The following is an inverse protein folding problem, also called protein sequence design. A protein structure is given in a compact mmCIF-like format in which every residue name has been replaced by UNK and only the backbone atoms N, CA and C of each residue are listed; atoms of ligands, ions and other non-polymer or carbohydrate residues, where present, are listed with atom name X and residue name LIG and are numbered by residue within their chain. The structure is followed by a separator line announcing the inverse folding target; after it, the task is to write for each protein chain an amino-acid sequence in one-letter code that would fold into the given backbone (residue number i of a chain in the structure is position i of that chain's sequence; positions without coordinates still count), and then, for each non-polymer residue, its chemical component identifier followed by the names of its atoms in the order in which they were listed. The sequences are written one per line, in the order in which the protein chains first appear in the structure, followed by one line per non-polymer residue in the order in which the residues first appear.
data_IF_886109247392
#
_entry.id   IF_886109247392
#
_cell.length_a   1.000
_cell.length_b   1.000
_cell.length_c   1.000
_cell.angle_alpha   90.00
_cell.angle_beta   90.00
_cell.angle_gamma   90.00
#
_symmetry.space_group_name_H-M   'P 1'
#
loop_
_entity.id
_entity.type
_entity.pdbx_description
1 polymer ?
#
# COMPACT_ATOMS: atom_id res chain seq x y z
N UNK A 1 22.20 7.64 12.51
CA UNK A 1 23.09 6.59 11.78
C UNK A 1 21.94 5.52 11.51
N UNK A 2 21.05 4.73 12.93
CA UNK A 2 20.46 3.26 13.00
C UNK A 2 19.21 3.45 12.21
N UNK A 3 18.54 5.00 11.88
CA UNK A 3 17.20 4.90 11.24
C UNK A 3 17.63 4.35 9.79
N UNK A 4 18.63 5.04 9.22
CA UNK A 4 18.63 5.06 7.37
C UNK A 4 19.11 2.64 7.44
N UNK A 5 19.71 2.66 8.21
CA UNK A 5 20.17 1.20 7.87
C UNK A 5 18.97 0.53 8.40
N UNK A 6 18.43 0.62 9.00
CA UNK A 6 16.95 -0.09 9.72
C UNK A 6 16.00 -0.15 8.77
N UNK A 7 15.50 1.01 7.89
CA UNK A 7 14.77 1.22 6.70
C UNK A 7 15.41 0.87 5.34
N UNK A 8 16.99 0.67 5.22
CA UNK A 8 16.94 0.04 3.79
C UNK A 8 16.90 -1.31 4.19
N UNK A 9 17.52 -1.94 5.24
CA UNK A 9 16.89 -3.42 5.52
C UNK A 9 15.56 -3.70 5.25
N UNK A 10 14.99 -3.11 5.63
CA UNK A 10 13.49 -3.10 5.60
C UNK A 10 12.84 -3.14 4.16
N UNK A 11 13.18 -1.97 3.29
CA UNK A 11 12.82 -2.03 1.92
C UNK A 11 13.45 -3.01 1.19
N UNK A 12 14.35 -3.30 1.37
CA UNK A 12 15.52 -4.49 0.43
C UNK A 12 14.17 -5.68 0.98
N UNK A 13 13.91 -6.11 2.41
CA UNK A 13 13.07 -7.35 2.39
C UNK A 13 11.84 -7.61 1.84
N UNK A 14 11.10 -5.87 1.78
CA UNK A 14 10.01 -5.87 1.26
C UNK A 14 9.80 -5.78 -0.28
N UNK A 15 11.07 -5.52 -1.10
CA UNK A 15 11.37 -5.53 -2.17
C UNK A 15 11.02 -6.94 -2.61
N UNK A 16 12.15 -8.27 -1.82
CA UNK A 16 12.06 -9.50 -2.12
C UNK A 16 10.69 -10.06 -1.94
N UNK A 17 9.69 -9.76 -1.07
CA UNK A 17 8.48 -10.02 -1.05
C UNK A 17 7.87 -10.28 -2.23
N UNK A 18 8.06 -8.83 -2.81
CA UNK A 18 7.11 -8.57 -3.90
C UNK A 18 7.42 -9.64 -5.18
N UNK A 19 8.41 -10.32 -5.03
CA UNK A 19 9.06 -11.50 -6.41
C UNK A 19 8.21 -12.70 -6.05
N UNK A 20 7.37 -12.58 -7.00
CA UNK A 20 6.38 -13.79 -7.09
C UNK A 20 7.07 -14.82 -8.10
N UNK A 21 7.51 -15.64 -7.66
CA UNK A 21 8.02 -17.42 -8.81
C UNK A 21 6.97 -17.29 -9.81
N UNK A 22 7.71 -16.84 -11.18
CA UNK A 22 6.95 -16.81 -12.48
C UNK A 22 6.65 -18.35 -12.81
N UNK A 23 5.81 -18.95 -12.13
CA UNK A 23 5.06 -19.64 -13.34
C UNK A 23 5.70 -20.00 -14.79
N UNK A 24 7.00 -20.35 -14.73
CA UNK A 24 7.47 -20.85 -16.31
C UNK A 24 6.47 -21.26 -17.39
N UNK A 25 5.62 -20.63 -18.55
CA UNK A 25 5.27 -21.30 -19.79
C UNK A 25 6.00 -20.65 -20.32
N UNK A 26 6.98 -21.59 -21.23
CA UNK A 26 8.10 -21.44 -21.69
C UNK A 26 7.43 -20.49 -23.35
N UNK A 27 7.67 -19.39 -23.60
CA UNK A 27 8.26 -18.88 -24.94
C UNK A 27 8.63 -17.78 -25.55
N UNK A 28 10.12 -18.69 -25.50
CA UNK A 28 10.77 -17.26 -25.98
C UNK A 28 10.74 -16.43 -27.45
N UNK A 29 10.37 -15.12 -27.05
CA UNK A 29 10.59 -14.11 -28.10
C UNK A 29 9.63 -13.19 -28.06
N UNK A 30 10.20 -12.16 -26.91
CA UNK A 30 9.54 -10.50 -27.08
C UNK A 30 10.47 -9.94 -26.62
N UNK A 31 10.62 -8.64 -27.26
CA UNK A 31 11.58 -7.72 -26.66
C UNK A 31 11.05 -7.51 -25.22
N UNK A 32 12.03 -6.74 -24.26
CA UNK A 32 11.77 -6.92 -22.78
C UNK A 32 10.75 -5.71 -22.96
N UNK A 33 9.22 -5.94 -22.03
CA UNK A 33 8.14 -4.90 -22.32
C UNK A 33 9.09 -3.78 -21.67
N UNK A 34 8.58 -2.54 -22.24
CA UNK A 34 8.66 -1.38 -22.32
C UNK A 34 7.48 -1.27 -21.26
N UNK A 35 7.27 -1.12 -20.37
CA UNK A 35 6.69 -1.22 -19.00
C UNK A 35 5.68 0.35 -19.50
N UNK A 36 4.70 0.18 -20.37
CA UNK A 36 3.40 1.19 -20.67
C UNK A 36 2.78 1.16 -19.50
N UNK A 37 3.16 2.32 -18.73
CA UNK A 37 2.12 3.05 -17.16
C UNK A 37 1.03 3.14 -17.99
N UNK A 38 0.25 1.50 -17.58
CA UNK A 38 -1.26 1.75 -17.45
C UNK A 38 -1.47 2.44 -16.89
N UNK A 39 -2.29 3.35 -16.28
CA UNK A 39 -3.34 3.73 -15.16
C UNK A 39 -4.13 2.32 -14.21
N UNK A 40 -3.42 2.33 -13.17
CA UNK A 40 -4.31 1.15 -12.26
C UNK A 40 -6.03 1.34 -12.83
N UNK A 41 -6.21 0.30 -12.99
CA UNK A 41 -7.82 0.32 -13.90
C UNK A 41 -8.76 0.17 -12.53
N UNK A 42 -9.65 0.68 -12.14
CA UNK A 42 -10.48 1.37 -10.99
C UNK A 42 -10.93 0.18 -10.46
N UNK A 43 -11.13 -0.05 -9.50
CA UNK A 43 -10.62 0.67 -7.98
C UNK A 43 -9.31 0.85 -8.20
N UNK A 44 -8.63 2.03 -7.37
CA UNK A 44 -7.31 1.71 -6.77
C UNK A 44 -7.24 2.41 -5.92
N UNK A 45 -6.67 2.04 -4.67
CA UNK A 45 -6.08 2.62 -3.59
C UNK A 45 -5.12 2.91 -3.02
N UNK A 46 -4.58 3.92 -2.64
CA UNK A 46 -3.47 4.33 -2.18
C UNK A 46 -3.29 4.59 -0.36
N UNK A 47 -2.37 4.68 -0.33
CA UNK A 47 -2.56 4.77 1.37
C UNK A 47 -0.78 5.09 2.00
N UNK A 48 -0.46 6.03 3.33
CA UNK A 48 0.82 6.01 3.42
C UNK A 48 0.75 6.30 5.03
N UNK A 49 1.60 6.27 5.40
CA UNK A 49 1.80 6.38 7.48
C UNK A 49 2.89 7.60 7.37
N UNK A 50 2.65 8.48 8.37
CA UNK A 50 3.32 9.34 9.31
C UNK A 50 3.82 8.90 10.47
N UNK A 51 5.21 8.78 10.47
CA UNK A 51 6.03 8.38 11.44
C UNK A 51 7.18 8.83 11.90
N UNK A 52 6.99 9.39 13.34
CA UNK A 52 8.12 10.32 14.27
C UNK A 52 8.99 9.02 15.33
N UNK A 53 9.68 8.53 15.39
CA UNK A 53 10.52 8.04 16.63
C UNK A 53 10.21 8.71 18.06
N UNK A 54 10.09 9.72 17.92
CA UNK A 54 9.89 10.04 19.26
C UNK A 54 7.97 10.29 19.56
N UNK A 55 7.60 10.55 18.94
CA UNK A 55 5.69 10.66 18.96
C UNK A 55 5.15 9.31 19.30
N UNK A 56 4.41 9.58 20.23
CA UNK A 56 3.53 8.89 20.81
C UNK A 56 2.61 8.15 20.14
N UNK A 57 1.95 8.50 18.93
CA UNK A 57 1.18 8.07 17.52
C UNK A 57 1.88 7.76 16.61
N UNK A 58 1.79 7.40 16.11
CA UNK A 58 1.50 7.57 14.26
C UNK A 58 0.37 7.59 13.62
N UNK A 59 0.37 8.66 12.39
CA UNK A 59 -0.78 8.69 11.68
C UNK A 59 -0.61 7.60 10.65
N UNK A 60 -1.94 7.64 10.02
CA UNK A 60 -2.23 6.99 8.62
C UNK A 60 -2.98 7.77 7.50
N UNK A 61 -3.04 7.31 6.45
CA UNK A 61 -4.41 7.72 5.29
C UNK A 61 -4.59 7.21 4.14
N UNK A 62 -5.61 7.41 3.44
CA UNK A 62 -5.73 6.27 2.57
C UNK A 62 -6.85 7.43 1.52
N UNK A 63 -6.49 6.95 0.09
CA UNK A 63 -7.72 7.64 -0.75
C UNK A 63 -7.88 6.14 -1.90
N UNK A 64 -8.83 6.19 -2.33
CA UNK A 64 -9.58 5.08 -2.40
C UNK A 64 -10.41 5.97 -3.81
N UNK A 65 -10.10 4.94 -4.84
CA UNK A 65 -10.80 6.17 -6.54
C UNK A 65 -11.88 4.76 -6.65
N UNK A 66 -13.02 4.91 -6.56
CA UNK A 66 -14.12 3.44 -6.39
C UNK A 66 -14.13 3.61 -8.11
N UNK A 67 -14.54 2.93 -9.08
CA UNK A 67 -15.31 2.63 -9.82
C UNK A 67 -16.24 3.28 -10.62
N UNK A 68 -17.11 3.75 -9.92
CA UNK A 68 -18.15 4.75 -10.46
C UNK A 68 -17.43 6.30 -10.48
N UNK A 69 -16.32 6.19 -10.61
CA UNK A 69 -15.48 7.73 -10.22
C UNK A 69 -15.15 8.74 -9.27
N UNK A 70 -16.60 8.07 -7.85
CA UNK A 70 -15.97 9.06 -6.97
C UNK A 70 -14.85 8.31 -6.19
N UNK A 71 -14.39 9.68 -5.12
CA UNK A 71 -13.37 9.12 -4.46
C UNK A 71 -13.73 9.24 -2.68
N UNK A 72 -13.12 8.31 -2.21
CA UNK A 72 -13.29 8.19 -0.63
C UNK A 72 -12.08 8.45 0.21
N UNK A 73 -11.97 9.50 1.20
CA UNK A 73 -10.40 9.47 1.56
C UNK A 73 -10.72 9.40 3.02
N UNK A 74 -9.78 8.89 3.88
CA UNK A 74 -9.78 8.68 4.99
C UNK A 74 -8.39 9.04 5.78
N UNK A 75 -8.67 9.36 7.35
CA UNK A 75 -7.12 9.16 7.90
C UNK A 75 -7.46 8.46 9.55
N UNK A 76 -6.25 8.22 10.09
CA UNK A 76 -6.52 8.04 11.83
C UNK A 76 -5.21 8.29 12.44
N UNK A 77 -4.93 8.21 13.48
CA UNK A 77 -4.22 8.10 14.15
C UNK A 77 -4.15 6.58 15.49
N UNK A 78 -3.00 6.16 15.30
CA UNK A 78 -2.87 4.99 16.39
C UNK A 78 -1.75 4.93 17.55
N UNK A 79 -1.95 4.18 18.20
CA UNK A 79 -0.22 4.33 19.04
C UNK A 79 1.23 3.86 18.66
N UNK A 80 1.53 4.24 19.12
CA UNK A 80 3.39 4.36 18.64
C UNK A 80 3.39 2.85 18.12
N UNK A 81 3.84 2.73 16.23
CA UNK A 81 4.82 1.66 15.91
C UNK A 81 6.34 1.24 16.24
N UNK A 82 6.46 0.26 16.22
CA UNK A 82 8.27 -0.08 16.60
C UNK A 82 9.13 0.68 15.21
N UNK A 83 8.97 1.02 14.10
CA UNK A 83 9.47 1.06 13.25
C UNK A 83 8.03 1.94 12.13
N UNK A 84 9.19 3.08 10.88
CA UNK A 84 8.09 3.38 9.90
C UNK A 84 7.45 2.33 8.97
N UNK A 85 8.06 1.11 9.27
CA UNK A 85 7.12 0.09 8.22
C UNK A 85 5.80 -0.74 9.20
N UNK A 86 6.29 -0.36 10.02
CA UNK A 86 5.12 -1.06 11.00
C UNK A 86 3.96 0.19 10.89
N UNK A 87 4.49 0.85 10.93
CA UNK A 87 3.81 1.99 10.84
C UNK A 87 2.70 1.87 9.53
N UNK A 88 3.45 1.60 8.06
CA UNK A 88 2.66 1.83 6.97
C UNK A 88 2.04 0.37 6.76
N UNK A 89 2.74 -0.67 7.60
CA UNK A 89 1.56 -1.51 7.29
C UNK A 89 0.43 -2.10 8.15
N UNK A 90 0.54 -1.14 9.53
CA UNK A 90 -0.62 -0.66 10.07
C UNK A 90 -1.79 -0.01 9.13
N UNK A 91 -0.90 0.95 8.59
CA UNK A 91 -1.84 1.57 7.44
C UNK A 91 -2.51 0.83 6.43
N UNK A 92 -1.81 0.05 5.64
CA UNK A 92 -2.29 -0.84 4.58
C UNK A 92 -3.46 -1.78 5.19
N UNK A 93 -3.55 -2.29 6.41
CA UNK A 93 -4.32 -3.23 6.91
C UNK A 93 -6.17 -2.42 7.18
N UNK A 94 -5.17 -1.10 7.77
CA UNK A 94 -6.73 0.06 8.05
C UNK A 94 -7.03 0.16 6.68
N UNK A 95 -6.41 0.37 5.42
CA UNK A 95 -6.93 0.84 4.28
C UNK A 95 -7.82 -0.50 3.99
N UNK A 96 -7.15 -1.63 3.95
CA UNK A 96 -7.98 -3.34 3.58
C UNK A 96 -8.91 -3.47 3.56
N UNK A 97 -9.29 -2.80 5.36
CA UNK A 97 -11.09 -3.03 5.63
C UNK A 97 -11.58 -1.92 5.87
N UNK A 98 -10.79 -0.62 4.97
CA UNK A 98 -11.74 0.62 4.92
C UNK A 98 -12.51 0.31 3.28
N UNK A 99 -11.63 -0.23 2.48
CA UNK A 99 -12.39 -0.86 1.30
C UNK A 99 -13.42 -2.07 1.19
N UNK A 100 -13.56 -2.77 2.31
CA UNK A 100 -14.52 -3.10 2.12
C UNK A 100 -15.61 -2.58 2.81
N UNK A 101 -15.94 -1.61 3.48
CA UNK A 101 -16.64 -1.06 3.97
C UNK A 101 -17.14 0.31 2.97
N UNK A 102 -16.61 0.40 2.56
CA UNK A 102 -16.67 1.61 0.86
C UNK A 102 -17.45 0.74 -0.01
N UNK A 103 -17.50 -0.57 0.28
CA UNK A 103 -17.91 -1.84 -1.19
C UNK A 103 -19.97 -2.04 -0.63
N UNK A 104 -19.76 -2.06 0.70
CA UNK A 104 -21.25 -2.50 0.79
C UNK A 104 -22.32 -1.28 1.47
N UNK A 105 -21.75 0.15 1.09
CA UNK A 105 -22.11 1.62 0.85
C UNK A 105 -22.80 1.89 -0.80
N UNK A 106 -22.35 0.38 -1.76
CA UNK A 106 -23.21 1.15 -2.91
C UNK A 106 -23.56 -0.03 -3.54
N UNK A 107 -24.06 -1.21 -3.19
CA UNK A 107 -25.08 -2.39 -2.79
C UNK A 107 -26.33 -2.05 -2.11
N UNK A 108 -26.33 -0.83 -1.24
CA UNK A 108 -27.99 -0.75 -0.82
C UNK A 108 -28.31 0.19 -1.50
N UNK A 109 -28.47 0.78 -2.48
CA UNK A 109 -28.87 1.82 -3.62
C UNK A 109 -29.89 1.43 -4.82
#
# INVERSE_FOLDING_TARGET
MKVIQSATSEAESWRLAQITPEVTEENANTSAPELLYKPPQRPFCRFDASWKGDDACYGGGLVIENEDGTTTFGSFASNRSLSPLHAEFGTLLWAMKSSLISRSRIDDL
#
